data_IF_678601369641
#
_entry.id   IF_678601369641
#
_cell.length_a   1.000
_cell.length_b   1.000
_cell.length_c   1.000
_cell.angle_alpha   90.00
_cell.angle_beta   90.00
_cell.angle_gamma   90.00
#
_symmetry.space_group_name_H-M   'P 1'
#
loop_
_entity.id
_entity.type
_entity.pdbx_description
1 polymer ?
#
# COMPACT_ATOMS: atom_id res chain seq x y z
N UNK A 1 -1.15 -23.26 -17.65
CA UNK A 1 -0.05 -24.15 -17.66
C UNK A 1 0.49 -24.58 -19.02
N UNK A 2 1.87 -24.01 -19.25
CA UNK A 2 1.90 -23.31 -20.89
C UNK A 2 1.67 -22.28 -21.43
N UNK A 3 1.92 -21.22 -21.55
CA UNK A 3 2.24 -19.93 -22.51
C UNK A 3 2.68 -18.58 -22.02
N UNK A 4 3.69 -18.98 -21.16
CA UNK A 4 4.57 -17.87 -20.10
C UNK A 4 5.91 -18.14 -20.47
N UNK A 5 6.13 -19.15 -21.43
CA UNK A 5 7.82 -19.66 -21.70
C UNK A 5 8.62 -19.35 -22.64
N UNK A 6 7.89 -18.14 -23.36
CA UNK A 6 9.08 -18.10 -24.37
C UNK A 6 9.87 -16.56 -24.53
N UNK A 7 9.35 -15.80 -23.87
CA UNK A 7 10.07 -14.50 -23.01
C UNK A 7 11.26 -14.46 -22.03
N UNK A 8 11.71 -15.38 -21.79
CA UNK A 8 12.59 -15.82 -20.79
C UNK A 8 14.18 -16.01 -21.39
N UNK A 9 14.02 -16.62 -22.54
CA UNK A 9 15.18 -17.09 -23.62
C UNK A 9 16.03 -16.22 -24.38
N UNK A 10 15.27 -14.32 -24.25
CA UNK A 10 16.18 -13.77 -25.24
C UNK A 10 17.24 -13.07 -24.65
N UNK A 11 16.93 -12.86 -23.47
CA UNK A 11 17.64 -12.19 -22.26
C UNK A 11 19.07 -12.84 -21.52
N UNK A 12 18.99 -14.07 -21.88
CA UNK A 12 20.48 -14.83 -21.84
C UNK A 12 21.32 -15.43 -22.93
N UNK A 13 21.37 -14.41 -23.81
CA UNK A 13 21.78 -14.69 -25.39
C UNK A 13 22.84 -13.39 -25.46
N UNK A 14 22.52 -12.48 -24.56
CA UNK A 14 23.56 -11.18 -24.92
C UNK A 14 24.34 -11.02 -24.13
N UNK A 15 24.94 -11.54 -22.67
CA UNK A 15 25.66 -11.61 -21.49
C UNK A 15 26.80 -12.29 -22.01
N UNK A 16 26.59 -13.68 -22.79
CA UNK A 16 27.54 -14.10 -23.03
C UNK A 16 28.48 -14.38 -24.72
N UNK A 17 29.66 -13.37 -25.18
CA UNK A 17 30.35 -13.37 -25.95
C UNK A 17 31.46 -12.24 -25.82
N UNK A 18 32.52 -12.35 -25.09
CA UNK A 18 33.40 -11.93 -24.62
C UNK A 18 34.52 -12.84 -23.89
N UNK A 19 35.51 -13.67 -24.46
CA UNK A 19 36.50 -14.07 -24.87
C UNK A 19 36.54 -15.96 -25.08
N UNK A 20 37.82 -15.59 -26.22
CA UNK A 20 37.67 -17.00 -27.16
C UNK A 20 37.86 -18.74 -26.64
N UNK A 21 37.88 -19.72 -26.88
CA UNK A 21 38.93 -20.64 -27.63
C UNK A 21 38.22 -21.65 -28.51
N UNK A 22 38.64 -21.88 -29.52
CA UNK A 22 38.70 -22.97 -30.34
C UNK A 22 37.64 -24.09 -30.03
N UNK A 23 37.20 -24.68 -31.53
CA UNK A 23 37.27 -25.59 -32.48
C UNK A 23 36.76 -26.62 -31.83
N UNK A 24 35.88 -27.87 -32.72
CA UNK A 24 35.35 -29.05 -33.42
C UNK A 24 34.68 -29.80 -32.41
N UNK A 25 33.23 -30.02 -32.80
CA UNK A 25 32.62 -31.37 -33.80
C UNK A 25 31.41 -31.19 -34.41
N UNK A 26 31.27 -31.62 -35.39
CA UNK A 26 29.66 -31.82 -35.97
C UNK A 26 29.31 -33.22 -36.10
N UNK A 27 28.07 -33.23 -35.19
CA UNK A 27 26.92 -34.77 -35.21
C UNK A 27 25.90 -34.27 -36.05
N UNK A 28 25.79 -34.74 -36.93
CA UNK A 28 23.93 -35.11 -37.69
C UNK A 28 23.50 -36.12 -36.93
N UNK A 29 22.04 -35.74 -36.71
CA UNK A 29 20.22 -36.50 -37.04
C UNK A 29 19.62 -35.71 -36.99
N UNK A 30 18.24 -35.85 -37.54
CA UNK A 30 17.90 -36.83 -38.20
C UNK A 30 16.10 -36.36 -38.17
N UNK A 31 15.87 -36.21 -39.99
CA UNK A 31 14.47 -35.72 -40.24
C UNK A 31 13.59 -36.61 -40.15
N UNK A 32 12.51 -36.03 -39.38
CA UNK A 32 10.68 -36.91 -39.54
C UNK A 32 9.88 -35.66 -40.38
N UNK A 33 9.66 -36.48 -41.79
CA UNK A 33 8.44 -35.69 -42.07
C UNK A 33 7.04 -36.50 -41.71
N UNK A 34 6.17 -35.74 -41.50
CA UNK A 34 4.46 -36.26 -42.07
C UNK A 34 3.69 -35.08 -42.71
N UNK A 35 3.93 -35.48 -44.00
CA UNK A 35 2.40 -35.06 -45.26
C UNK A 35 1.24 -35.04 -44.57
N UNK A 36 0.49 -34.20 -44.21
CA UNK A 36 -0.98 -34.07 -44.04
C UNK A 36 -2.02 -33.14 -45.22
N UNK A 37 -2.27 -33.53 -46.49
CA UNK A 37 -3.18 -32.39 -47.27
C UNK A 37 -4.36 -31.97 -47.00
N UNK A 38 -4.69 -31.16 -47.09
CA UNK A 38 -6.12 -30.18 -47.78
C UNK A 38 -5.90 -28.48 -47.50
N UNK A 39 -6.48 -28.39 -48.97
CA UNK A 39 -6.31 -26.78 -49.55
C UNK A 39 -8.15 -26.82 -49.04
N UNK A 40 -8.15 -25.48 -48.57
CA UNK A 40 -9.43 -24.60 -48.90
C UNK A 40 -9.17 -22.93 -49.23
N UNK A 41 -9.40 -22.51 -49.91
CA UNK A 41 -9.11 -21.22 -50.87
C UNK A 41 -9.30 -19.92 -50.74
N UNK A 42 -7.93 -19.26 -50.85
CA UNK A 42 -7.69 -17.52 -50.19
C UNK A 42 -8.35 -16.87 -51.46
N UNK A 43 -9.38 -15.66 -50.79
CA UNK A 43 -10.06 -14.76 -51.86
C UNK A 43 -8.66 -13.60 -51.76
N UNK A 44 -8.04 -13.58 -52.78
CA UNK A 44 -7.31 -12.46 -53.28
C UNK A 44 -8.39 -11.32 -53.20
N UNK A 45 -7.70 -10.31 -52.53
CA UNK A 45 -8.22 -8.66 -53.33
C UNK A 45 -6.57 -7.88 -52.89
N UNK A 46 -6.47 -6.96 -54.25
CA UNK A 46 -4.85 -7.00 -54.45
C UNK A 46 -4.09 -5.71 -53.79
N UNK A 47 -3.16 -5.93 -53.30
CA UNK A 47 -2.48 -4.97 -52.52
C UNK A 47 -1.92 -4.31 -53.48
N UNK A 48 -2.02 -3.07 -54.00
CA UNK A 48 -1.33 -1.92 -54.48
C UNK A 48 -0.07 -1.92 -53.65
N UNK A 49 0.98 -2.40 -54.29
CA UNK A 49 2.67 -1.42 -53.71
C UNK A 49 2.95 -0.36 -54.07
N UNK A 50 3.02 0.54 -52.76
CA UNK A 50 4.10 1.69 -53.43
C UNK A 50 5.33 1.20 -52.40
N UNK A 51 6.57 1.02 -52.50
CA UNK A 51 7.30 1.14 -52.12
C UNK A 51 8.08 2.29 -51.86
N UNK A 52 8.47 2.91 -50.01
CA UNK A 52 9.17 3.43 -49.91
C UNK A 52 9.93 3.44 -48.93
N UNK A 53 10.92 3.12 -48.88
CA UNK A 53 12.52 2.77 -48.20
C UNK A 53 12.29 2.44 -46.39
N UNK A 54 12.89 1.50 -46.15
CA UNK A 54 13.42 0.98 -44.98
C UNK A 54 13.98 2.04 -43.95
N UNK A 55 12.83 2.12 -42.66
CA UNK A 55 13.76 2.79 -41.55
C UNK A 55 13.73 1.56 -39.89
N UNK A 56 15.02 1.33 -39.77
CA UNK A 56 15.22 0.59 -39.12
C UNK A 56 15.13 1.88 -37.98
N UNK A 57 14.10 1.42 -37.18
CA UNK A 57 13.87 2.12 -35.89
C UNK A 57 12.20 2.34 -35.77
N UNK A 58 12.33 0.95 -34.67
CA UNK A 58 10.49 0.99 -34.11
C UNK A 58 10.73 -0.24 -33.49
N UNK A 59 11.38 -0.35 -32.29
CA UNK A 59 11.13 -1.74 -31.40
C UNK A 59 10.78 -1.25 -29.85
N UNK A 60 11.31 0.04 -29.57
CA UNK A 60 10.39 0.65 -28.22
C UNK A 60 9.12 1.26 -28.59
N UNK A 61 8.91 1.59 -29.74
CA UNK A 61 7.63 2.42 -29.54
C UNK A 61 6.51 1.62 -30.34
N UNK A 62 6.74 0.29 -30.32
CA UNK A 62 5.72 -0.64 -30.70
C UNK A 62 5.44 -1.16 -29.36
N UNK A 63 6.41 -1.63 -28.41
CA UNK A 63 6.14 -2.08 -27.02
C UNK A 63 5.02 -1.29 -26.07
N UNK A 64 5.60 -0.06 -26.09
CA UNK A 64 4.89 1.71 -26.03
C UNK A 64 3.51 1.44 -25.87
N UNK A 65 3.10 1.27 -27.31
CA UNK A 65 1.63 1.42 -27.59
C UNK A 65 0.83 0.23 -27.29
N UNK A 66 1.48 -1.14 -27.14
CA UNK A 66 0.71 -2.10 -26.93
C UNK A 66 0.46 -2.16 -25.53
N UNK A 67 1.18 -1.63 -25.03
CA UNK A 67 1.14 -1.31 -22.81
C UNK A 67 0.22 -0.51 -22.82
N UNK A 68 0.17 0.93 -23.27
CA UNK A 68 -0.84 1.70 -23.03
C UNK A 68 -2.19 1.04 -23.86
N UNK A 69 -2.10 0.63 -24.96
CA UNK A 69 -3.29 -0.41 -24.77
C UNK A 69 -4.12 -1.42 -23.75
N UNK A 70 -3.47 -1.86 -23.07
CA UNK A 70 -3.50 -3.05 -22.00
C UNK A 70 -4.26 -2.42 -20.71
N UNK A 71 -3.46 -0.84 -20.52
CA UNK A 71 -3.81 -0.46 -18.92
C UNK A 71 -5.37 0.80 -19.53
N UNK A 72 -5.65 0.93 -20.66
CA UNK A 72 -6.65 1.61 -20.81
C UNK A 72 -6.90 2.53 -19.78
N UNK A 73 -5.97 3.66 -19.63
CA UNK A 73 -6.25 4.40 -18.37
C UNK A 73 -7.19 5.80 -18.79
N UNK A 74 -8.07 5.94 -18.25
CA UNK A 74 -8.94 6.81 -19.07
C UNK A 74 -8.38 8.57 -19.35
N UNK A 75 -8.28 9.44 -19.70
CA UNK A 75 -7.94 10.64 -20.13
C UNK A 75 -8.85 11.48 -19.60
N UNK A 76 -10.45 11.14 -19.43
CA UNK A 76 -11.34 12.32 -18.98
C UNK A 76 -12.09 11.22 -17.43
N UNK A 77 -12.34 11.91 -16.75
CA UNK A 77 -13.25 11.79 -15.45
C UNK A 77 -14.49 10.98 -15.96
N UNK A 78 -14.55 9.77 -14.88
CA UNK A 78 -15.33 8.51 -15.37
C UNK A 78 -16.22 8.86 -13.90
N UNK A 79 -18.07 8.45 -14.22
CA UNK A 79 -18.63 8.23 -12.90
C UNK A 79 -18.33 7.29 -12.56
N UNK A 80 -18.55 6.13 -12.97
CA UNK A 80 -18.94 4.97 -12.86
C UNK A 80 -17.88 3.99 -13.77
N UNK A 81 -17.39 2.71 -12.70
CA UNK A 81 -16.70 1.57 -13.09
C UNK A 81 -17.59 0.33 -12.73
N UNK A 82 -17.95 -0.67 -13.52
CA UNK A 82 -18.84 -1.75 -13.16
C UNK A 82 -17.90 -2.69 -12.84
N UNK A 83 -16.51 -2.75 -13.48
CA UNK A 83 -15.93 -3.67 -13.16
C UNK A 83 -15.42 -4.04 -11.83
N UNK A 84 -15.17 -2.83 -11.45
CA UNK A 84 -14.79 -2.59 -9.88
C UNK A 84 -15.94 -2.16 -9.07
N UNK A 85 -16.84 -1.86 -9.66
CA UNK A 85 -17.83 -2.01 -8.94
C UNK A 85 -17.76 -0.12 -7.64
N UNK A 86 -17.10 0.57 -8.55
CA UNK A 86 -16.53 2.15 -8.41
C UNK A 86 -17.60 3.17 -9.11
N UNK A 87 -17.85 3.81 -7.95
CA UNK A 87 -18.77 5.22 -8.75
C UNK A 87 -18.14 6.77 -7.85
N UNK A 88 -18.03 7.72 -8.57
CA UNK A 88 -18.12 8.99 -8.06
C UNK A 88 -18.93 9.78 -7.28
N UNK A 89 -18.57 9.93 -6.07
CA UNK A 89 -19.67 10.34 -4.87
C UNK A 89 -19.18 12.06 -4.81
N UNK A 90 -19.72 12.87 -3.63
CA UNK A 90 -19.50 13.70 -3.25
C UNK A 90 -19.61 15.11 -3.94
N UNK A 91 -20.68 15.45 -4.88
CA UNK A 91 -20.83 16.20 -6.40
C UNK A 91 -19.38 16.21 -7.16
N UNK A 92 -19.12 15.14 -7.52
CA UNK A 92 -17.74 14.59 -8.10
C UNK A 92 -16.68 14.52 -7.51
N UNK A 93 -16.12 14.82 -6.32
CA UNK A 93 -14.74 14.83 -5.84
C UNK A 93 -14.83 13.19 -5.19
N UNK A 94 -15.67 12.90 -4.65
CA UNK A 94 -15.17 11.78 -3.58
C UNK A 94 -15.26 10.23 -4.72
N UNK A 95 -14.83 9.37 -4.24
CA UNK A 95 -14.86 7.78 -4.40
C UNK A 95 -15.43 7.24 -3.61
N UNK A 96 -16.06 6.07 -4.21
CA UNK A 96 -17.10 4.85 -3.39
C UNK A 96 -16.59 3.59 -4.21
N UNK A 97 -16.36 2.61 -3.68
CA UNK A 97 -16.18 1.19 -3.97
C UNK A 97 -16.86 0.10 -3.40
N UNK A 98 -17.59 -0.80 -4.07
CA UNK A 98 -18.08 -1.51 -3.30
C UNK A 98 -17.39 -2.63 -3.38
N UNK A 99 -16.98 -3.50 -2.04
CA UNK A 99 -16.15 -5.11 -2.24
C UNK A 99 -16.39 -5.81 -1.31
N UNK A 100 -16.11 -6.78 -1.40
CA UNK A 100 -16.50 -8.36 -0.69
C UNK A 100 -14.85 -9.05 0.27
N UNK A 101 -15.45 -8.76 1.61
CA UNK A 101 -14.01 -9.48 2.22
C UNK A 101 -14.26 -10.90 1.65
N UNK A 102 -12.86 -11.29 1.40
CA UNK A 102 -11.81 -12.36 0.55
C UNK A 102 -11.86 -13.36 1.90
N UNK A 103 -11.36 -14.59 0.96
CA UNK A 103 -11.33 -15.66 2.34
C UNK A 103 -9.91 -15.30 2.48
N UNK A 104 -9.07 -15.53 1.70
CA UNK A 104 -7.31 -14.97 1.74
C UNK A 104 -7.11 -13.55 2.64
N UNK A 105 -8.23 -12.43 2.89
CA UNK A 105 -8.10 -11.71 3.64
C UNK A 105 -8.30 -11.15 5.12
N UNK A 106 -8.53 -12.74 5.50
CA UNK A 106 -8.65 -12.82 6.81
C UNK A 106 -8.12 -13.43 7.62
N UNK A 107 -7.96 -13.25 8.77
CA UNK A 107 -6.98 -14.03 9.83
C UNK A 107 -7.66 -15.40 10.39
N UNK A 108 -6.82 -16.00 11.34
CA UNK A 108 -7.14 -17.45 11.90
C UNK A 108 -8.46 -17.16 12.66
N UNK A 109 -8.64 -15.65 13.35
CA UNK A 109 -9.72 -15.14 13.82
C UNK A 109 -10.53 -14.98 13.61
N UNK A 110 -10.98 -15.16 12.24
CA UNK A 110 -11.97 -14.75 10.86
C UNK A 110 -12.21 -13.55 10.52
N UNK A 111 -11.58 -12.67 11.60
CA UNK A 111 -11.69 -11.55 10.71
C UNK A 111 -10.44 -10.78 9.58
N UNK A 112 -10.75 -9.67 8.71
CA UNK A 112 -9.95 -9.32 8.20
C UNK A 112 -8.58 -9.04 9.20
N UNK A 113 -7.40 -9.48 7.99
CA UNK A 113 -6.04 -8.59 8.51
C UNK A 113 -6.15 -7.18 8.70
N UNK A 114 -5.21 -6.39 9.22
CA UNK A 114 -4.84 -5.23 8.95
C UNK A 114 -4.10 -4.84 7.62
N UNK A 115 -3.31 -6.05 7.19
CA UNK A 115 -2.63 -6.02 6.05
C UNK A 115 -3.74 -5.95 5.18
N UNK A 116 -4.78 -6.37 4.99
CA UNK A 116 -5.85 -6.41 3.79
C UNK A 116 -6.92 -5.23 3.84
N UNK A 117 -7.09 -4.56 5.29
CA UNK A 117 -7.51 -3.25 5.18
C UNK A 117 -6.93 -2.22 4.73
N UNK A 118 -5.23 -2.49 4.77
CA UNK A 118 -4.71 -1.04 4.18
C UNK A 118 -4.18 -1.31 2.74
N UNK A 119 -4.32 -2.58 2.54
CA UNK A 119 -4.09 -3.03 0.72
C UNK A 119 -5.49 -2.09 0.08
N UNK A 120 -6.91 -2.17 0.89
CA UNK A 120 -7.44 -1.83 0.07
C UNK A 120 -7.88 -0.27 0.32
N UNK A 121 -7.11 0.18 1.39
CA UNK A 121 -7.00 1.66 1.02
C UNK A 121 -6.18 2.41 0.14
N UNK A 122 -5.25 1.27 -0.46
CA UNK A 122 -4.51 1.75 -1.31
C UNK A 122 -5.15 1.69 -2.70
N UNK A 123 -5.79 0.78 -3.05
CA UNK A 123 -6.55 -0.06 -4.04
C UNK A 123 -7.50 1.49 -4.05
N UNK A 124 -7.79 1.37 -3.08
CA UNK A 124 -9.26 2.39 -3.42
C UNK A 124 -8.93 4.20 -3.90
N UNK A 125 -7.68 4.45 -2.96
CA UNK A 125 -6.73 5.60 -3.65
C UNK A 125 -6.34 5.29 -5.14
N UNK A 126 -5.62 4.12 -5.26
CA UNK A 126 -5.52 4.68 -6.57
C UNK A 126 -6.64 4.41 -7.79
N UNK A 127 -7.88 3.73 -7.81
CA UNK A 127 -8.83 3.68 -8.10
C UNK A 127 -9.63 4.91 -8.61
N UNK A 128 -9.27 5.87 -7.28
CA UNK A 128 -9.95 7.50 -7.14
C UNK A 128 -9.46 8.11 -8.54
N UNK A 129 -7.91 7.83 -8.31
CA UNK A 129 -7.36 8.91 -9.10
C UNK A 129 -7.24 8.26 -10.88
N UNK A 130 -7.19 6.96 -10.75
CA UNK A 130 -7.96 6.29 -12.29
C UNK A 130 -8.79 6.98 -13.00
N UNK A 131 -10.37 6.86 -12.17
CA UNK A 131 -11.21 7.45 -12.41
C UNK A 131 -11.33 8.98 -12.65
N UNK A 132 -10.54 9.84 -12.14
CA UNK A 132 -10.54 11.34 -11.94
C UNK A 132 -10.02 11.59 -13.69
N UNK A 133 -8.98 10.64 -14.50
CA UNK A 133 -8.64 11.24 -15.67
C UNK A 133 -7.22 11.47 -15.50
N UNK A 134 -7.06 12.00 -14.17
CA UNK A 134 -5.33 12.35 -13.75
C UNK A 134 -4.54 11.50 -13.76
N UNK A 135 -4.97 10.40 -14.18
CA UNK A 135 -3.73 9.26 -14.06
C UNK A 135 -2.79 9.42 -15.06
N UNK A 136 -1.47 9.45 -15.00
CA UNK A 136 -0.68 9.80 -16.34
C UNK A 136 0.80 8.32 -16.42
N UNK A 137 1.05 7.62 -15.30
CA UNK A 137 1.97 6.67 -14.93
C UNK A 137 1.66 5.72 -14.44
N UNK A 138 0.22 5.55 -14.12
CA UNK A 138 -0.60 3.97 -14.22
C UNK A 138 -0.40 4.30 -12.50
N UNK A 139 0.54 5.07 -11.72
CA UNK A 139 0.77 4.96 -10.26
C UNK A 139 0.42 6.14 -9.93
N UNK A 140 -0.33 7.11 -9.60
CA UNK A 140 -0.44 7.86 -8.89
C UNK A 140 -0.40 9.55 -9.35
N UNK A 141 0.97 9.65 -10.35
CA UNK A 141 1.15 10.59 -10.76
C UNK A 141 0.21 11.56 -11.88
N UNK A 142 0.08 13.13 -11.67
CA UNK A 142 -0.47 13.58 -12.78
C UNK A 142 0.56 13.98 -13.76
N UNK A 143 -0.32 14.52 -15.02
CA UNK A 143 0.48 15.22 -16.29
C UNK A 143 1.38 16.04 -15.78
N UNK A 144 1.01 17.10 -15.15
CA UNK A 144 1.72 18.14 -14.31
C UNK A 144 3.02 17.73 -13.90
N UNK A 145 2.50 16.79 -12.60
CA UNK A 145 3.77 15.59 -12.01
C UNK A 145 4.75 15.04 -12.84
N UNK A 146 4.44 14.75 -13.78
CA UNK A 146 5.39 13.83 -15.30
C UNK A 146 6.20 14.62 -15.53
N UNK A 147 5.83 16.27 -16.00
CA UNK A 147 6.42 17.01 -16.55
C UNK A 147 7.57 17.79 -15.25
N UNK A 148 7.23 17.62 -14.74
CA UNK A 148 8.65 18.23 -13.30
C UNK A 148 8.82 17.09 -12.58
N UNK A 149 9.29 15.62 -12.99
CA UNK A 149 10.07 14.74 -12.53
C UNK A 149 9.23 14.72 -10.68
N UNK A 150 7.82 15.12 -10.60
CA UNK A 150 7.51 15.23 -9.16
C UNK A 150 7.00 13.55 -8.90
N UNK A 151 6.66 13.13 -7.62
CA UNK A 151 6.06 11.74 -7.18
C UNK A 151 5.83 12.14 -5.50
N UNK A 152 4.34 11.12 -5.61
CA UNK A 152 3.81 11.24 -4.48
C UNK A 152 4.54 10.69 -3.46
N UNK A 153 4.94 10.69 -2.29
CA UNK A 153 5.19 10.07 -1.26
C UNK A 153 4.88 10.18 0.14
N UNK A 154 3.77 8.96 0.72
CA UNK A 154 3.14 9.22 2.07
C UNK A 154 4.34 9.89 3.40
N UNK A 155 3.38 10.87 3.97
CA UNK A 155 4.78 11.10 4.94
C UNK A 155 4.03 11.17 6.28
N UNK A 156 2.49 10.25 6.59
CA UNK A 156 2.31 10.37 7.75
C UNK A 156 0.93 9.69 7.44
N UNK A 157 0.48 8.48 8.18
CA UNK A 157 -1.07 7.86 8.08
C UNK A 157 -1.05 7.50 9.36
N UNK A 158 -2.88 7.88 9.48
CA UNK A 158 -3.39 7.17 10.80
C UNK A 158 -4.91 6.56 9.92
N UNK A 159 -4.80 5.08 11.12
CA UNK A 159 -6.17 4.63 10.80
C UNK A 159 -6.29 4.13 12.20
N UNK A 160 -7.73 4.25 12.36
CA UNK A 160 -8.49 3.86 13.35
C UNK A 160 -9.34 2.19 12.97
N UNK A 161 -9.26 1.48 13.70
CA UNK A 161 -9.97 0.40 13.80
C UNK A 161 -11.40 0.21 14.96
N UNK A 162 -12.68 0.63 14.31
CA UNK A 162 -13.83 -0.13 15.45
C UNK A 162 -14.05 -1.41 15.53
N UNK A 163 -14.28 -1.80 14.28
CA UNK A 163 -14.53 -3.23 14.02
C UNK A 163 -13.76 -3.31 12.72
N UNK A 164 -13.14 -4.82 13.06
CA UNK A 164 -13.07 -5.98 12.11
C UNK A 164 -13.55 -6.70 11.09
N UNK A 165 -13.85 -6.24 9.98
CA UNK A 165 -15.08 -7.19 8.89
C UNK A 165 -14.49 -8.59 8.88
N UNK A 166 -15.22 -9.51 9.02
CA UNK A 166 -15.69 -10.74 8.95
C UNK A 166 -15.76 -11.17 7.71
N UNK A 167 -15.14 -12.41 7.28
CA UNK A 167 -15.43 -12.79 6.11
C UNK A 167 -16.72 -13.29 5.32
N UNK A 168 -16.74 -12.43 3.88
CA UNK A 168 -17.71 -12.51 3.16
C UNK A 168 -18.70 -10.80 3.60
N UNK A 169 -18.06 -9.95 4.35
CA UNK A 169 -19.00 -8.94 4.86
C UNK A 169 -18.72 -7.85 3.66
N UNK A 170 -19.90 -6.93 3.19
CA UNK A 170 -19.78 -6.27 1.99
C UNK A 170 -19.68 -5.25 2.40
N UNK A 171 -18.47 -4.42 1.95
CA UNK A 171 -18.05 -2.95 2.76
C UNK A 171 -18.24 -1.89 1.41
N UNK A 172 -18.87 -0.62 1.89
CA UNK A 172 -18.84 0.16 1.29
C UNK A 172 -17.52 0.91 1.51
N UNK A 173 -15.97 1.72 0.39
CA UNK A 173 -14.97 2.18 0.89
C UNK A 173 -15.37 3.68 0.19
N UNK A 174 -15.34 4.53 0.94
CA UNK A 174 -14.97 6.16 0.67
C UNK A 174 -13.96 6.71 0.93
N UNK A 175 -12.89 7.12 -0.17
CA UNK A 175 -12.30 8.04 -0.07
C UNK A 175 -12.62 9.38 -1.07
N UNK A 176 -12.05 10.54 -0.22
CA UNK A 176 -11.91 11.76 -0.37
C UNK A 176 -10.57 12.24 -0.41
N UNK A 177 -9.54 14.05 -1.52
CA UNK A 177 -8.85 14.80 -1.12
C UNK A 177 -9.19 15.97 -0.85
N UNK A 178 -8.37 16.39 0.29
CA UNK A 178 -8.27 17.68 0.89
C UNK A 178 -7.17 18.60 1.09
N UNK A 179 -6.80 19.60 0.88
CA UNK A 179 -5.63 20.25 1.59
C UNK A 179 -4.62 19.94 2.39
N UNK A 180 -3.79 19.83 2.40
CA UNK A 180 -3.04 19.78 3.70
C UNK A 180 -1.87 20.82 3.63
N UNK A 181 -1.95 21.58 4.15
CA UNK A 181 -1.17 23.03 4.37
C UNK A 181 -0.78 23.52 2.73
N UNK A 182 0.14 24.38 2.62
CA UNK A 182 0.14 24.88 1.21
C UNK A 182 0.77 24.00 0.14
N UNK A 183 1.68 23.00 0.48
CA UNK A 183 2.45 21.76 -0.24
C UNK A 183 1.92 20.16 0.26
N UNK A 184 1.03 19.84 0.68
CA UNK A 184 0.06 18.86 0.87
C UNK A 184 -0.97 18.24 0.64
N UNK A 185 -1.35 17.52 0.69
CA UNK A 185 -2.24 16.83 0.39
C UNK A 185 -2.56 15.85 0.96
N UNK A 186 -4.11 16.09 1.90
CA UNK A 186 -4.31 14.78 2.73
C UNK A 186 -5.60 14.08 1.59
N UNK A 187 -5.61 12.47 2.06
CA UNK A 187 -6.29 11.70 1.45
C UNK A 187 -6.98 10.87 2.96
N UNK A 188 -8.55 10.99 2.77
CA UNK A 188 -9.26 10.36 4.18
C UNK A 188 -9.94 8.90 3.74
N UNK A 189 -10.02 7.76 4.85
CA UNK A 189 -11.25 7.08 4.02
C UNK A 189 -11.80 6.68 4.95
N UNK A 190 -13.19 6.18 4.65
CA UNK A 190 -14.41 5.85 5.53
C UNK A 190 -14.72 4.40 5.07
N UNK A 191 -14.77 3.49 5.84
CA UNK A 191 -15.09 1.85 5.52
C UNK A 191 -16.72 1.45 6.33
N UNK A 192 -17.42 1.63 5.55
CA UNK A 192 -18.66 0.77 6.45
C UNK A 192 -19.56 -0.20 5.40
N UNK A 193 -19.79 -0.84 6.73
CA UNK A 193 -21.12 -2.16 5.95
C UNK A 193 -21.92 -1.62 5.16
N UNK A 194 -22.09 -2.59 3.79
CA UNK A 194 -23.12 -2.20 2.89
C UNK A 194 -25.09 -2.60 3.38
N UNK A 195 -24.63 -3.46 4.46
CA UNK A 195 -25.75 -3.65 4.81
C UNK A 195 -26.26 -3.02 6.28
N UNK A 196 -25.56 -2.28 6.97
CA UNK A 196 -25.77 -2.11 8.36
C UNK A 196 -25.27 -0.72 8.45
N UNK A 197 -24.41 0.18 7.59
CA UNK A 197 -23.75 1.34 7.85
C UNK A 197 -22.85 1.31 8.94
N UNK A 198 -22.31 0.60 9.88
CA UNK A 198 -22.19 0.48 10.98
C UNK A 198 -20.25 0.52 10.40
N UNK A 199 -19.23 1.57 10.88
CA UNK A 199 -18.54 2.19 10.52
C UNK A 199 -17.07 0.73 11.14
N UNK A 200 -16.41 0.57 9.94
CA UNK A 200 -15.44 -0.50 10.18
C UNK A 200 -14.01 0.01 11.03
N UNK A 201 -13.97 1.03 9.69
CA UNK A 201 -12.41 1.56 9.21
C UNK A 201 -12.70 3.37 8.95
N UNK A 202 -11.69 4.36 9.94
CA UNK A 202 -11.80 5.48 9.48
C UNK A 202 -10.33 5.89 9.39
N UNK A 203 -9.56 6.18 8.27
CA UNK A 203 -8.14 6.79 8.06
C UNK A 203 -7.73 7.84 7.87
N UNK A 204 -6.52 8.47 7.67
CA UNK A 204 -6.35 9.76 6.55
C UNK A 204 -4.38 9.75 6.54
N UNK A 205 -4.33 10.38 5.65
CA UNK A 205 -2.44 10.63 5.00
C UNK A 205 -2.81 11.31 4.76
N UNK A 206 -1.31 11.76 4.99
CA UNK A 206 -1.07 12.80 4.16
C UNK A 206 0.48 12.65 3.34
N UNK A 207 -0.03 13.07 1.87
CA UNK A 207 1.17 13.06 0.75
C UNK A 207 1.84 14.47 0.44
N UNK A 208 2.87 13.90 0.25
CA UNK A 208 4.17 15.23 -0.31
C UNK A 208 4.71 14.68 -1.51
N UNK A 209 5.26 15.91 -2.20
CA UNK A 209 5.95 15.63 -3.90
C UNK A 209 7.58 15.79 -2.83
N UNK A 210 7.75 14.69 -3.81
CA UNK A 210 9.44 14.31 -4.05
C UNK A 210 9.90 14.48 -5.59
N UNK A 211 10.74 15.07 -6.11
CA UNK A 211 11.33 15.22 -7.08
C UNK A 211 11.85 13.45 -7.48
N UNK A 212 11.15 13.11 -8.11
CA UNK A 212 12.35 11.50 -8.46
C UNK A 212 13.53 11.25 -8.75
N UNK A 213 14.39 12.47 -9.30
CA UNK A 213 15.67 12.38 -9.54
C UNK A 213 16.50 12.35 -8.55
N UNK A 214 16.48 13.97 -7.80
CA UNK A 214 16.97 14.45 -6.30
C UNK A 214 16.79 13.47 -5.69
N UNK A 215 15.40 13.23 -5.03
CA UNK A 215 14.78 12.31 -4.06
C UNK A 215 14.73 13.40 -2.69
N UNK A 216 14.35 15.13 -3.29
CA UNK A 216 14.04 15.98 -2.22
C UNK A 216 13.07 16.34 -2.39
N UNK A 217 12.34 16.82 -1.15
CA UNK A 217 11.29 17.32 -1.15
C UNK A 217 10.60 18.26 -2.30
N UNK A 218 9.66 18.67 -2.80
CA UNK A 218 9.58 19.44 -3.67
C UNK A 218 8.29 20.58 -2.88
N UNK A 219 8.23 21.74 -3.43
CA UNK A 219 7.06 22.66 -2.97
C UNK A 219 5.60 22.07 -4.52
N UNK A 220 4.85 22.18 -4.11
CA UNK A 220 3.62 21.71 -5.05
C UNK A 220 3.89 23.08 -6.12
N UNK A 221 3.88 22.70 -7.90
CA UNK A 221 4.09 23.74 -8.78
C UNK A 221 2.32 24.19 -9.16
N UNK A 222 2.04 25.59 -9.24
CA UNK A 222 0.91 25.88 -9.58
C UNK A 222 -0.13 25.10 -11.02
N UNK A 223 0.77 24.49 -11.82
CA UNK A 223 0.24 23.45 -12.97
C UNK A 223 -0.04 22.36 -11.75
N UNK A 224 0.53 21.81 -11.32
CA UNK A 224 -0.24 20.78 -10.52
C UNK A 224 -1.02 20.76 -9.41
N UNK A 225 -1.57 22.48 -8.67
CA UNK A 225 -2.06 22.23 -8.17
C UNK A 225 -3.95 23.03 -8.75
N UNK A 226 -3.74 23.20 -9.98
CA UNK A 226 -4.95 23.70 -11.12
C UNK A 226 -5.21 22.25 -11.12
N UNK A 227 -4.82 21.26 -11.31
CA UNK A 227 -5.05 19.70 -12.05
C UNK A 227 -5.75 19.23 -10.36
N UNK A 228 -5.36 19.10 -9.18
CA UNK A 228 -5.88 18.92 -8.16
C UNK A 228 -6.87 19.51 -7.08
N UNK A 229 -6.56 20.80 -7.04
CA UNK A 229 -6.97 21.43 -5.98
C UNK A 229 -8.92 21.44 -6.52
N UNK A 230 -9.29 21.23 -7.67
CA UNK A 230 -10.74 21.28 -7.97
C UNK A 230 -11.47 19.57 -6.76
N UNK A 231 -10.48 18.91 -6.60
CA UNK A 231 -10.98 17.77 -5.97
C UNK A 231 -10.94 17.65 -4.53
N UNK A 232 -10.16 18.73 -3.90
CA UNK A 232 -10.26 18.95 -2.84
C UNK A 232 -11.90 19.70 -1.60
N UNK A 233 -11.95 18.86 -0.74
CA UNK A 233 -13.22 19.23 0.22
C UNK A 233 -12.75 19.25 1.57
N UNK A 234 -13.56 19.64 2.42
CA UNK A 234 -12.63 20.16 4.16
C UNK A 234 -13.81 18.80 4.93
N UNK A 235 -14.02 17.67 4.45
CA UNK A 235 -14.48 16.79 5.03
C UNK A 235 -13.81 16.20 5.64
N UNK A 236 -13.30 15.26 6.69
CA UNK A 236 -12.20 14.88 6.95
C UNK A 236 -12.94 13.23 7.89
N UNK A 237 -12.06 12.31 7.54
CA UNK A 237 -12.49 11.32 8.07
C UNK A 237 -11.99 10.78 9.84
N UNK A 238 -10.80 11.39 9.55
CA UNK A 238 -10.43 11.81 11.44
C UNK A 238 -9.96 13.10 11.61
N UNK A 239 -10.85 14.07 12.91
CA UNK A 239 -10.68 14.94 13.49
C UNK A 239 -9.56 15.05 13.96
N UNK A 240 -8.22 15.86 14.01
CA UNK A 240 -7.17 15.46 14.84
C UNK A 240 -6.93 17.11 14.65
N UNK A 241 -7.08 17.96 16.30
CA UNK A 241 -6.89 19.16 16.21
C UNK A 241 -4.47 19.81 16.01
N UNK A 242 -3.77 18.72 16.23
CA UNK A 242 -2.92 18.54 16.11
C UNK A 242 -2.23 17.22 15.86
N UNK A 243 -1.04 16.88 15.13
CA UNK A 243 -0.48 15.82 15.13
C UNK A 243 -0.12 15.06 16.10
N UNK A 244 -0.78 14.01 16.74
CA UNK A 244 0.37 13.53 17.83
C UNK A 244 1.75 12.91 17.09
N UNK A 245 2.90 13.84 18.29
CA UNK A 245 4.42 13.26 17.80
C UNK A 245 4.64 11.80 18.36
N UNK A 246 5.38 10.84 17.63
CA UNK A 246 5.85 10.05 17.26
C UNK A 246 7.57 10.33 18.16
N UNK A 247 7.36 9.61 19.18
CA UNK A 247 8.89 9.70 19.97
C UNK A 247 9.83 8.98 19.05
N UNK A 248 11.10 8.98 19.25
CA UNK A 248 12.18 7.77 18.33
C UNK A 248 13.09 7.07 19.04
N UNK A 249 12.71 5.89 18.93
CA UNK A 249 13.07 4.88 19.96
C UNK A 249 14.64 4.73 19.68
N UNK A 250 15.69 4.27 21.13
CA UNK A 250 17.06 4.22 20.84
C UNK A 250 17.11 2.71 20.65
N UNK A 251 18.60 2.51 21.03
CA UNK A 251 18.57 0.84 20.66
C UNK A 251 18.54 0.17 22.26
N UNK A 252 17.54 0.75 23.15
CA UNK A 252 17.66 0.16 24.23
C UNK A 252 16.44 -0.01 24.50
N UNK A 253 15.47 -0.08 23.53
CA UNK A 253 13.83 -0.95 23.22
C UNK A 253 13.55 -2.18 24.04
N UNK A 254 12.39 -2.21 24.48
CA UNK A 254 12.24 -3.79 24.91
C UNK A 254 12.55 -4.83 24.28
N UNK A 255 11.79 -4.74 22.92
CA UNK A 255 11.99 -5.72 22.08
C UNK A 255 12.50 -5.56 20.53
N UNK A 256 13.62 -6.06 20.10
CA UNK A 256 13.85 -5.89 18.57
C UNK A 256 14.30 -7.33 18.05
N UNK A 257 14.19 -6.88 17.05
CA UNK A 257 13.74 -8.21 15.42
C UNK A 257 14.78 -7.77 14.50
N UNK A 258 15.88 -7.98 14.46
CA UNK A 258 17.37 -7.78 13.22
C UNK A 258 16.79 -8.35 12.03
N UNK A 259 17.51 -8.32 11.12
CA UNK A 259 17.87 -9.21 9.82
C UNK A 259 16.81 -9.50 8.78
N UNK A 260 16.45 -8.53 9.02
CA UNK A 260 14.65 -8.38 8.34
C UNK A 260 15.17 -8.41 7.08
N UNK A 261 14.75 -9.51 5.82
CA UNK A 261 15.26 -8.90 4.80
C UNK A 261 13.63 -8.61 3.87
N UNK A 262 13.31 -8.05 3.07
CA UNK A 262 12.14 -7.73 1.73
C UNK A 262 12.87 -9.10 1.19
N UNK A 263 11.13 -9.47 0.79
CA UNK A 263 11.38 -11.19 -0.14
C UNK A 263 10.51 -9.76 -1.69
N UNK A 264 10.85 -11.22 -2.41
CA UNK A 264 10.55 -10.29 -3.62
C UNK A 264 9.30 -9.47 -3.79
N UNK A 265 8.27 -10.47 -3.50
CA UNK A 265 6.90 -10.30 -2.84
C UNK A 265 6.32 -8.94 -2.06
N UNK A 266 7.09 -8.53 -1.56
CA UNK A 266 7.33 -7.40 -0.50
C UNK A 266 6.96 -6.11 -1.32
N UNK A 267 7.82 -5.74 -2.70
CA UNK A 267 8.18 -5.13 -3.29
C UNK A 267 6.81 -4.84 -4.15
N UNK A 268 6.77 -3.77 -4.45
CA UNK A 268 5.56 -2.70 -5.45
C UNK A 268 6.29 -2.81 -6.75
N UNK A 269 5.40 -2.11 -7.79
CA UNK A 269 5.80 -1.66 -9.29
C UNK A 269 7.18 -0.46 -9.24
N UNK A 270 7.22 -0.07 -8.14
CA UNK A 270 8.40 0.67 -8.14
C UNK A 270 9.39 0.13 -7.80
N UNK A 271 9.37 -1.09 -7.37
CA UNK A 271 10.49 -1.50 -6.50
C UNK A 271 11.22 -1.47 -5.32
N UNK A 272 10.64 -1.15 -4.93
CA UNK A 272 10.24 -0.29 -3.04
C UNK A 272 9.52 -1.18 -2.31
N UNK A 273 10.02 -1.80 -1.11
CA UNK A 273 9.02 -2.42 -0.03
C UNK A 273 7.81 -1.14 0.20
N UNK A 274 6.48 -2.19 -0.30
CA UNK A 274 5.16 -1.49 -0.35
C UNK A 274 4.96 -1.25 1.26
N UNK A 275 4.16 0.02 1.25
CA UNK A 275 3.99 0.68 3.00
C UNK A 275 3.55 -0.08 3.58
N UNK A 276 2.48 -1.11 3.35
CA UNK A 276 1.80 -1.92 4.20
C UNK A 276 2.47 -3.02 4.72
N UNK A 277 3.69 -3.65 4.06
CA UNK A 277 4.91 -4.13 4.91
C UNK A 277 5.29 -3.64 5.75
N UNK A 278 5.27 -2.82 5.81
CA UNK A 278 6.42 -1.67 7.35
C UNK A 278 5.66 -2.18 8.15
N UNK A 279 4.05 -2.28 8.05
CA UNK A 279 2.96 -2.57 9.51
C UNK A 279 3.38 -3.69 9.87
N UNK A 280 3.30 -4.75 9.20
CA UNK A 280 3.75 -6.41 9.27
C UNK A 280 5.15 -6.35 10.10
N UNK A 281 6.12 -5.48 9.77
CA UNK A 281 7.61 -5.96 10.59
C UNK A 281 7.13 -4.94 11.81
N UNK A 282 6.82 -4.25 11.80
CA UNK A 282 6.61 -3.76 13.20
C UNK A 282 5.59 -4.11 14.42
N UNK A 283 5.04 -5.08 14.08
CA UNK A 283 3.86 -5.80 14.59
C UNK A 283 4.61 -7.11 15.03
N UNK A 284 5.50 -8.04 14.26
CA UNK A 284 6.39 -8.84 14.09
C UNK A 284 7.23 -9.25 15.73
N UNK A 285 7.01 -7.58 16.27
CA UNK A 285 8.01 -7.86 17.38
C UNK A 285 7.23 -7.31 18.85
N UNK A 286 6.23 -7.82 18.56
CA UNK A 286 4.82 -7.89 20.00
C UNK A 286 4.72 -9.29 20.27
N UNK A 287 4.76 -9.47 21.47
CA UNK A 287 4.70 -10.98 21.93
C UNK A 287 3.69 -11.38 21.82
N UNK A 288 3.49 -12.48 21.44
CA UNK A 288 2.52 -13.65 20.81
C UNK A 288 1.12 -13.05 22.04
N UNK A 289 1.89 -13.52 23.40
CA UNK A 289 0.78 -13.61 24.54
C UNK A 289 -0.06 -12.19 24.50
N UNK A 290 0.64 -11.33 24.46
CA UNK A 290 -0.06 -9.98 23.85
C UNK A 290 -1.10 -9.99 22.91
N UNK A 291 -0.51 -10.36 21.65
CA UNK A 291 -1.53 -9.74 20.38
C UNK A 291 -2.65 -10.98 20.46
N UNK A 292 -2.49 -12.39 21.44
CA UNK A 292 -3.58 -13.23 21.60
C UNK A 292 -4.76 -12.73 22.18
N UNK A 293 -4.24 -11.66 23.56
CA UNK A 293 -5.31 -10.86 24.22
C UNK A 293 -6.03 -9.73 24.05
N UNK A 294 -4.96 -9.30 23.23
CA UNK A 294 -5.60 -7.83 22.35
C UNK A 294 -5.88 -7.41 21.16
N UNK A 295 -6.54 -6.68 20.58
CA UNK A 295 -6.65 -6.58 19.02
C UNK A 295 -6.13 -5.00 18.70
N UNK A 296 -5.60 -4.35 17.64
CA UNK A 296 -5.26 -3.36 17.43
C UNK A 296 -7.19 -2.93 16.89
N UNK A 297 -6.62 -1.27 17.61
CA UNK A 297 -7.47 -0.14 17.47
C UNK A 297 -7.19 1.12 16.30
N UNK A 298 -6.10 1.26 16.59
CA UNK A 298 -5.31 2.43 15.97
C UNK A 298 -4.04 1.88 15.60
N UNK A 299 -3.25 2.51 14.12
CA UNK A 299 -2.13 2.71 14.05
C UNK A 299 -2.10 4.36 13.51
N UNK A 300 -0.33 4.82 13.75
CA UNK A 300 0.07 6.14 13.23
C UNK A 300 1.25 5.78 12.75
N UNK A 301 1.18 6.09 11.67
CA UNK A 301 3.18 6.24 10.88
C UNK A 301 3.16 7.55 10.57
N UNK A 302 4.72 7.71 10.76
CA UNK A 302 5.43 8.76 10.06
C UNK A 302 6.71 7.57 9.15
N UNK A 303 6.26 8.49 8.06
CA UNK A 303 7.30 7.89 7.23
C UNK A 303 8.79 8.59 7.26
N UNK A 304 9.99 8.32 7.00
CA UNK A 304 10.93 8.99 6.47
C UNK A 304 12.09 8.47 5.47
N UNK A 305 11.65 7.24 4.96
CA UNK A 305 12.61 6.47 3.65
C UNK A 305 12.20 5.33 3.27
N UNK A 306 12.28 5.07 2.05
CA UNK A 306 12.17 3.89 1.06
C UNK A 306 12.87 2.63 1.41
N UNK A 307 12.38 1.52 1.21
CA UNK A 307 13.46 0.53 1.41
C UNK A 307 13.44 -0.07 0.53
N UNK A 308 14.69 -0.70 -0.39
CA UNK A 308 14.70 -1.59 -1.23
C UNK A 308 15.06 -3.10 -0.88
N UNK A 309 15.31 -3.85 -1.98
CA UNK A 309 15.37 -5.32 -1.90
C UNK A 309 16.65 -5.76 -1.47
N UNK A 310 17.51 -4.83 -1.27
CA UNK A 310 19.20 -5.10 -0.49
C UNK A 310 19.48 -4.90 0.76
N UNK A 311 18.15 -3.99 1.57
CA UNK A 311 18.23 -3.63 2.60
C UNK A 311 18.05 -4.46 3.40
N UNK A 312 18.62 -4.71 4.94
CA UNK A 312 18.37 -5.06 6.04
C UNK A 312 17.65 -4.55 7.37
N UNK A 313 16.82 -4.58 7.51
CA UNK A 313 15.60 -4.11 8.40
C UNK A 313 15.62 -4.24 9.72
N UNK A 314 15.56 -3.89 10.89
CA UNK A 314 15.40 -4.21 12.17
C UNK A 314 14.58 -3.54 13.03
N UNK A 315 13.65 -3.80 13.39
CA UNK A 315 12.58 -3.73 14.04
C UNK A 315 12.18 -3.57 15.31
N UNK A 316 12.00 -2.46 15.67
CA UNK A 316 11.88 -2.03 17.49
C UNK A 316 10.71 -1.53 17.71
N UNK A 317 10.03 -2.52 19.08
CA UNK A 317 9.22 -1.92 19.71
C UNK A 317 9.26 -1.50 21.71
N UNK A 318 8.61 -0.57 21.49
CA UNK A 318 8.84 -0.60 23.44
C UNK A 318 7.39 -0.09 23.55
N UNK A 319 6.49 -0.97 24.60
CA UNK A 319 5.66 -0.90 25.67
C UNK A 319 5.30 0.72 25.85
N UNK A 320 4.20 1.50 25.77
CA UNK A 320 3.85 2.70 26.23
C UNK A 320 3.46 2.51 27.92
N UNK A 321 3.91 3.43 28.49
CA UNK A 321 3.35 3.39 30.12
C UNK A 321 1.91 3.74 30.33
N UNK A 322 1.09 2.53 30.75
CA UNK A 322 -0.52 3.36 31.37
C UNK A 322 -0.06 4.39 32.15
N UNK A 323 -0.29 5.23 31.68
CA UNK A 323 -0.14 6.85 32.65
C UNK A 323 -1.18 6.84 33.44
N UNK A 324 -1.58 6.00 34.40
CA UNK A 324 -2.79 6.54 35.54
C UNK A 324 -2.25 7.40 36.52
N UNK A 325 -2.31 8.80 35.80
CA UNK A 325 -2.04 10.08 36.45
C UNK A 325 -3.40 10.21 37.18
N UNK A 326 -3.90 9.94 37.92
CA UNK A 326 -5.04 10.53 38.71
C UNK A 326 -4.61 11.67 39.75
N UNK A 327 -4.51 12.73 39.16
CA UNK A 327 -3.43 13.74 39.87
C UNK A 327 -4.50 14.26 41.25
N UNK A 328 -4.86 13.80 42.60
CA UNK A 328 -5.72 14.35 43.90
C UNK A 328 -4.17 14.85 44.79
N UNK A 329 -3.92 15.99 44.96
CA UNK A 329 -2.91 16.49 45.28
C UNK A 329 -2.31 15.88 46.55
N UNK A 330 -0.87 15.81 45.98
CA UNK A 330 0.00 15.72 46.24
C UNK A 330 0.36 14.51 47.35
N UNK A 331 -0.02 13.52 47.14
CA UNK A 331 0.30 12.27 47.83
C UNK A 331 0.14 10.85 47.06
N UNK A 332 1.26 10.60 46.21
CA UNK A 332 1.64 9.15 45.80
C UNK A 332 0.99 7.54 46.58
N UNK A 333 0.32 7.34 45.84
CA UNK A 333 -0.31 5.96 46.53
C UNK A 333 0.09 5.12 45.75
N UNK A 334 0.65 3.92 45.63
CA UNK A 334 0.98 2.80 45.05
C UNK A 334 -0.11 1.29 45.26
N UNK A 335 -0.25 1.18 44.05
CA UNK A 335 -1.12 0.52 43.65
C UNK A 335 -1.59 -0.96 44.13
N UNK A 336 -0.53 -1.35 44.94
CA UNK A 336 -1.17 -2.50 45.44
C UNK A 336 -2.10 -2.06 46.84
N UNK A 337 -2.44 -1.39 47.09
CA UNK A 337 -3.63 -1.31 48.11
C UNK A 337 -5.32 -1.00 48.02
N UNK A 338 -5.52 -1.20 46.50
CA UNK A 338 -6.52 -1.31 46.27
C UNK A 338 -7.25 -2.51 45.27
N UNK A 339 -7.03 -3.34 45.88
CA UNK A 339 -7.68 -5.14 45.59
C UNK A 339 -9.03 -5.36 46.87
N UNK A 340 -9.01 -4.54 47.36
CA UNK A 340 -10.01 -5.09 49.06
C UNK A 340 -11.42 -3.53 48.71
N UNK A 341 -12.27 -3.99 47.46
CA UNK A 341 -13.91 -4.09 47.40
C UNK A 341 -14.26 -3.67 45.91
N UNK A 342 -15.20 -4.92 45.64
CA UNK A 342 -15.52 -5.03 44.51
C UNK A 342 -16.75 -3.00 44.52
N UNK A 343 -16.76 -2.61 43.99
CA UNK A 343 -17.97 -2.09 42.97
C UNK A 343 -16.92 -0.57 42.23
N UNK A 344 -16.62 -1.08 41.11
CA UNK A 344 -16.08 0.32 40.11
C UNK A 344 -16.42 -0.04 38.50
N UNK A 345 -17.53 0.03 38.35
CA UNK A 345 -18.28 0.26 36.99
C UNK A 345 -17.30 1.31 35.98
N UNK A 346 -16.56 0.71 34.58
CA UNK A 346 -16.47 1.80 34.13
C UNK A 346 -15.17 2.72 34.31
N UNK A 347 -14.15 2.04 34.56
CA UNK A 347 -12.47 2.73 34.74
C UNK A 347 -12.59 3.20 33.35
N UNK A 348 -12.49 3.37 32.19
CA UNK A 348 -11.61 4.11 30.98
C UNK A 348 -10.35 3.48 31.35
N UNK A 349 -9.51 2.12 31.00
CA UNK A 349 -8.64 1.73 30.52
C UNK A 349 -7.98 2.21 29.21
N UNK A 350 -6.90 3.19 29.46
CA UNK A 350 -6.39 3.58 28.49
C UNK A 350 -5.73 2.44 27.23
N UNK A 351 -5.54 2.58 26.37
CA UNK A 351 -5.36 1.49 25.34
C UNK A 351 -4.12 0.95 25.44
N UNK A 352 -3.33 -0.23 25.77
CA UNK A 352 -1.81 -0.59 25.88
C UNK A 352 -1.71 -0.01 24.61
N UNK A 353 -0.45 0.37 24.06
CA UNK A 353 0.06 0.94 23.30
C UNK A 353 1.67 0.55 23.14
N UNK A 354 1.85 0.39 22.33
CA UNK A 354 3.63 0.38 21.44
C UNK A 354 4.36 1.71 20.69
N UNK A 355 4.96 2.22 20.87
CA UNK A 355 5.90 2.58 19.92
C UNK A 355 6.79 2.15 19.08
N UNK A 356 6.83 2.18 17.51
CA UNK A 356 7.42 1.53 16.76
C UNK A 356 8.90 2.41 15.78
N UNK A 357 9.75 1.35 15.61
CA UNK A 357 10.89 2.16 14.82
C UNK A 357 11.40 1.22 14.13
N UNK A 358 11.08 1.26 12.80
CA UNK A 358 11.96 0.46 11.60
C UNK A 358 12.98 1.12 10.91
N UNK A 359 14.45 0.60 11.03
CA UNK A 359 15.81 1.17 10.29
C UNK A 359 16.95 0.47 10.17
N UNK A 360 17.21 0.84 8.75
CA UNK A 360 18.02 -0.11 8.44
C UNK A 360 19.42 0.16 8.91
N UNK A 361 20.28 -0.92 8.78
CA UNK A 361 21.63 -0.71 9.34
C UNK A 361 22.53 0.03 8.12
N UNK A 362 22.74 1.07 8.71
CA UNK A 362 23.80 1.86 7.84
C UNK A 362 25.54 1.42 8.19
N UNK A 363 26.72 1.56 7.33
CA UNK A 363 27.98 0.96 7.94
C UNK A 363 28.67 2.44 8.98
N UNK A 364 27.57 3.72 8.99
CA UNK A 364 28.20 4.64 10.28
C UNK A 364 26.98 5.02 10.99
N UNK A 365 25.80 4.74 10.72
CA UNK A 365 24.58 5.08 11.58
C UNK A 365 23.31 4.60 10.87
N UNK A 366 22.16 4.33 11.73
CA UNK A 366 21.10 3.67 11.43
C UNK A 366 20.07 4.64 10.57
N UNK A 367 19.62 4.34 9.78
CA UNK A 367 18.71 5.02 8.91
C UNK A 367 17.11 4.85 9.14
N UNK A 368 16.34 5.92 9.78
CA UNK A 368 15.05 5.78 9.88
C UNK A 368 14.21 5.77 8.61
N UNK A 369 13.65 4.48 9.06
CA UNK A 369 12.56 4.44 7.36
C UNK A 369 11.41 4.67 8.05
N UNK A 370 10.52 4.33 9.18
CA UNK A 370 9.33 4.51 9.36
C UNK A 370 9.21 4.02 11.30
N UNK A 371 8.74 5.47 11.57
CA UNK A 371 8.26 5.49 13.14
C UNK A 371 6.80 4.87 13.25
N UNK A 372 6.13 4.62 14.29
CA UNK A 372 5.03 3.84 14.20
C UNK A 372 4.48 3.91 15.76
N UNK A 373 3.21 4.14 16.63
CA UNK A 373 2.49 3.91 17.15
C UNK A 373 1.09 3.23 16.95
N UNK A 374 1.13 2.12 17.97
CA UNK A 374 -0.38 1.29 17.86
C UNK A 374 -0.77 1.15 19.15
N UNK A 375 -2.26 1.01 19.33
CA UNK A 375 -3.11 1.37 20.29
C UNK A 375 -4.29 0.43 20.15
N UNK A 376 -4.05 -0.09 21.47
CA UNK A 376 -4.90 -1.61 21.56
C UNK A 376 -5.63 -1.84 22.12
N UNK A 377 -7.15 -2.85 22.30
CA UNK A 377 -8.49 -3.10 22.82
C UNK A 377 -7.84 -4.29 23.15
N UNK A 378 -8.58 -4.72 24.73
CA UNK A 378 -8.56 -6.16 24.84
C UNK A 378 -9.87 -6.45 24.08
N UNK A 379 -9.15 -7.95 23.46
CA UNK A 379 -10.41 -8.68 22.53
C UNK A 379 -11.38 -9.05 24.06
N UNK A 380 -12.31 -8.92 23.52
CA UNK A 380 -13.60 -9.32 24.60
C UNK A 380 -13.79 -10.57 24.51
N UNK A 381 -14.12 -11.64 25.07
CA UNK A 381 -14.16 -13.07 24.72
C UNK A 381 -15.15 -12.82 24.01
N UNK A 382 -15.49 -13.35 22.84
CA UNK A 382 -16.40 -13.33 21.84
C UNK A 382 -17.43 -14.72 22.64
N UNK A 383 -18.13 -14.38 22.35
CA UNK A 383 -19.71 -15.73 22.20
C UNK A 383 -19.44 -16.18 20.99
N UNK A 384 -18.91 -17.84 20.93
CA UNK A 384 -18.64 -18.49 20.08
C UNK A 384 -18.96 -17.55 18.47
N UNK A 385 -18.51 -17.03 17.73
CA UNK A 385 -19.11 -16.27 16.75
C UNK A 385 -20.36 -17.20 15.81
N UNK A 386 -19.57 -18.51 15.59
CA UNK A 386 -20.72 -19.89 15.14
C UNK A 386 -20.75 -20.90 16.19
N UNK A 387 -22.14 -21.23 16.84
CA UNK A 387 -22.38 -22.73 17.15
C UNK A 387 -21.75 -23.78 16.59
N UNK A 388 -21.33 -24.63 16.81
CA UNK A 388 -20.48 -26.08 16.54
C UNK A 388 -21.45 -26.58 15.21
#
# INVERSE_FOLDING_TARGET
>A
MAYVLQHVITALYIQTTGRGERESNKQKLGCVKINGSKSLAAAKVDLLRQDHAIAVGAVEDVEVLEEQFRQNIPTKKQFFDPYRQGVIVEEGVGYRQTVVIRSYEVGPDKTATIESLLNLLQETALNHVWMSGLLSDGFGATHGMMKHNLIWVVSRMQVQVDHYPIWGEVMEIDTWVGASGKNGMRRDWLLRSKATGLVFVRATSTWVMMNQKTRRLSKMPDEVRAEIAPWFIEKQAIEEESPEKIEKLDSNARYVHSNLKPKRSDLDMNHHVNNVKYVRWMLETIPDEFLEKHQLSGIILEYRRECGSSDVVQSLSEPQPSHKNIGLNGHSVSSQILEGNGLLGSLNQRPFGYTHLLQTKGEFKNEEIVRGKTRWKEKTPSAKPFPP
#
